data_IF_262211461711
#
_entry.id   IF_262211461711
#
_cell.length_a   1.000
_cell.length_b   1.000
_cell.length_c   1.000
_cell.angle_alpha   90.00
_cell.angle_beta   90.00
_cell.angle_gamma   90.00
#
_symmetry.space_group_name_H-M   'P 1'
#
loop_
_entity.id
_entity.type
_entity.pdbx_description
1 polymer ?
#
# COMPACT_ATOMS: atom_id res chain seq x y z
N UNK A 1 11.05 -34.83 -39.09
CA UNK A 1 10.12 -34.64 -38.21
C UNK A 1 10.37 -34.21 -37.06
N UNK A 2 10.69 -32.82 -36.27
CA UNK A 2 11.78 -32.29 -35.46
C UNK A 2 10.98 -32.05 -34.58
N UNK A 3 10.69 -33.12 -33.41
CA UNK A 3 9.77 -33.05 -32.40
C UNK A 3 10.59 -32.31 -31.07
N UNK A 4 12.07 -32.07 -30.74
CA UNK A 4 12.92 -32.07 -29.88
C UNK A 4 12.84 -30.67 -29.23
N UNK A 5 11.98 -29.17 -29.75
CA UNK A 5 11.63 -28.25 -29.74
C UNK A 5 10.89 -27.74 -28.93
N UNK A 6 9.55 -28.62 -28.76
CA UNK A 6 8.19 -28.16 -27.69
C UNK A 6 8.92 -28.06 -26.56
N UNK A 7 9.89 -29.80 -25.88
CA UNK A 7 10.02 -30.17 -24.81
C UNK A 7 10.64 -28.69 -23.59
N UNK A 8 11.49 -28.32 -25.04
CA UNK A 8 12.40 -27.23 -24.01
C UNK A 8 11.65 -25.78 -23.60
N UNK A 9 11.00 -25.56 -24.51
CA UNK A 9 9.89 -24.11 -24.28
C UNK A 9 8.94 -24.41 -22.92
N UNK A 10 8.05 -25.82 -22.79
CA UNK A 10 7.50 -26.03 -21.78
C UNK A 10 8.09 -26.27 -20.50
N UNK A 11 9.48 -26.91 -20.38
CA UNK A 11 9.91 -26.72 -19.06
C UNK A 11 10.92 -25.27 -19.01
N UNK A 12 10.87 -24.50 -19.40
CA UNK A 12 11.51 -22.95 -19.42
C UNK A 12 10.36 -21.85 -18.95
N UNK A 13 8.90 -22.18 -19.33
CA UNK A 13 7.45 -21.52 -18.86
C UNK A 13 7.27 -22.05 -17.37
N UNK A 14 7.45 -23.18 -17.47
CA UNK A 14 7.14 -23.84 -16.41
C UNK A 14 7.62 -22.80 -14.87
N UNK A 15 9.90 -23.13 -15.30
CA UNK A 15 10.00 -22.57 -14.48
C UNK A 15 10.01 -21.09 -14.55
N UNK A 16 9.87 -20.50 -15.30
CA UNK A 16 9.19 -19.01 -15.35
C UNK A 16 7.64 -18.65 -14.31
N UNK A 17 7.12 -19.61 -14.53
CA UNK A 17 6.24 -19.30 -13.63
C UNK A 17 6.44 -19.60 -11.93
N UNK A 18 7.20 -20.77 -11.70
CA UNK A 18 7.55 -20.77 -10.36
C UNK A 18 8.14 -19.57 -9.94
N UNK A 19 8.99 -19.14 -10.79
CA UNK A 19 9.93 -18.08 -10.27
C UNK A 19 9.09 -16.76 -9.91
N UNK A 20 7.87 -16.88 -10.57
CA UNK A 20 6.68 -15.41 -10.44
C UNK A 20 5.73 -15.89 -9.18
N UNK A 21 5.05 -16.74 -8.94
CA UNK A 21 4.76 -16.97 -7.76
C UNK A 21 5.78 -16.60 -6.29
N UNK A 22 6.93 -16.89 -6.38
CA UNK A 22 7.94 -16.29 -5.00
C UNK A 22 7.83 -14.48 -5.22
N UNK A 23 7.31 -13.87 -5.76
CA UNK A 23 6.84 -12.82 -5.44
C UNK A 23 6.07 -12.28 -4.40
N UNK A 24 6.63 -12.88 -2.93
CA UNK A 24 5.53 -13.09 -1.52
C UNK A 24 5.61 -11.23 -1.26
N UNK A 25 4.26 -10.50 -1.44
CA UNK A 25 3.61 -9.80 -0.49
C UNK A 25 4.74 -9.32 0.04
N UNK A 26 5.59 -8.81 0.76
CA UNK A 26 6.30 -8.66 1.48
C UNK A 26 5.23 -7.53 3.00
N UNK A 27 4.39 -8.08 3.48
CA UNK A 27 3.55 -8.16 5.10
C UNK A 27 4.25 -8.34 6.25
N UNK A 28 4.04 -6.65 6.58
CA UNK A 28 5.66 -6.18 7.82
C UNK A 28 4.01 -6.65 9.36
N UNK A 29 4.30 -7.45 9.89
CA UNK A 29 3.62 -8.38 10.77
C UNK A 29 4.31 -7.95 12.34
N UNK A 30 3.26 -7.62 13.14
CA UNK A 30 3.71 -6.93 14.76
C UNK A 30 3.50 -8.59 15.64
N UNK A 31 4.63 -9.20 15.95
CA UNK A 31 5.23 -10.24 16.85
C UNK A 31 5.54 -9.76 18.35
N UNK A 32 5.00 -10.97 19.27
CA UNK A 32 5.85 -10.65 21.08
C UNK A 32 5.76 -12.01 21.07
N UNK A 33 6.11 -13.02 22.04
CA UNK A 33 6.46 -13.93 22.56
C UNK A 33 5.29 -13.94 23.74
N UNK A 34 4.87 -15.04 23.18
CA UNK A 34 3.32 -15.40 23.85
C UNK A 34 2.09 -14.30 24.04
N UNK A 35 2.13 -13.85 22.98
CA UNK A 35 1.25 -12.54 22.94
C UNK A 35 0.18 -13.42 21.28
N UNK A 36 -0.81 -13.38 21.80
CA UNK A 36 -2.21 -13.69 20.61
C UNK A 36 -2.52 -12.03 19.72
N UNK A 37 -3.32 -12.65 18.51
CA UNK A 37 -3.38 -12.06 17.39
C UNK A 37 -4.37 -10.60 18.19
N UNK A 38 -5.00 -10.58 19.87
CA UNK A 38 -6.10 -9.92 19.98
C UNK A 38 -5.12 -8.74 20.84
N UNK A 39 -4.37 -9.02 21.47
CA UNK A 39 -3.44 -8.71 22.30
C UNK A 39 -2.61 -7.65 21.21
N UNK A 40 -2.53 -7.87 20.18
CA UNK A 40 -1.78 -7.61 19.29
C UNK A 40 -2.47 -6.19 18.40
N UNK A 41 -3.66 -6.37 17.95
CA UNK A 41 -4.72 -5.40 17.48
C UNK A 41 -4.95 -4.64 19.08
N UNK A 42 -5.33 -4.59 20.07
CA UNK A 42 -5.33 -3.95 21.44
C UNK A 42 -4.26 -3.06 21.35
N UNK A 43 -3.37 -3.42 21.24
CA UNK A 43 -1.96 -2.69 21.39
C UNK A 43 -1.59 -1.75 20.66
N UNK A 44 -2.42 -1.95 19.22
CA UNK A 44 -2.45 -1.43 18.02
C UNK A 44 -3.20 -0.09 17.80
N UNK A 45 -4.46 -0.50 18.25
CA UNK A 45 -5.40 0.65 18.74
C UNK A 45 -5.09 1.91 19.51
N UNK A 46 -4.33 0.88 20.19
CA UNK A 46 -3.84 1.89 21.60
C UNK A 46 -2.97 2.68 21.15
N UNK A 47 -2.06 2.31 20.88
CA UNK A 47 -0.78 3.23 20.01
C UNK A 47 -1.24 4.11 19.41
N UNK A 48 -2.57 3.81 18.40
CA UNK A 48 -3.05 4.45 16.84
C UNK A 48 -3.47 5.83 17.59
N UNK A 49 -4.45 5.29 18.69
CA UNK A 49 -5.85 6.37 19.31
C UNK A 49 -3.98 7.71 20.28
N UNK A 50 -3.23 6.86 20.89
CA UNK A 50 -2.16 7.92 21.39
C UNK A 50 -1.50 8.44 20.10
N UNK A 51 -1.17 7.96 19.40
CA UNK A 51 -0.69 9.02 18.24
C UNK A 51 -0.91 9.82 17.33
N UNK A 52 -2.33 9.76 17.36
CA UNK A 52 -2.98 10.82 17.20
C UNK A 52 -3.38 11.59 18.10
N UNK A 53 -3.57 11.99 19.45
CA UNK A 53 -3.78 12.87 20.24
C UNK A 53 -2.25 13.82 20.71
N UNK A 54 -1.15 12.78 20.24
CA UNK A 54 0.27 13.70 20.37
C UNK A 54 0.56 14.13 19.20
N UNK A 55 0.21 13.51 17.80
CA UNK A 55 -0.25 14.54 16.54
C UNK A 55 -1.29 14.26 15.55
N UNK A 56 -1.97 15.32 16.09
CA UNK A 56 -3.55 15.27 15.08
C UNK A 56 -3.26 15.15 13.62
N UNK A 57 -4.49 14.92 12.85
CA UNK A 57 -4.15 14.77 11.10
C UNK A 57 -4.07 16.68 11.41
N UNK A 58 -2.99 16.77 10.32
CA UNK A 58 -2.94 18.20 9.27
C UNK A 58 -3.84 18.30 7.83
N UNK A 59 -5.30 18.03 7.55
CA UNK A 59 -5.52 17.87 6.59
C UNK A 59 -5.44 18.99 5.50
N UNK A 60 -4.52 18.97 5.23
CA UNK A 60 -4.06 19.85 3.68
C UNK A 60 -5.41 19.79 2.23
N UNK A 61 -5.88 20.50 1.84
CA UNK A 61 -5.99 20.74 0.79
C UNK A 61 -5.85 20.81 -0.55
N UNK A 62 -5.66 19.98 -1.46
CA UNK A 62 -5.37 20.70 -2.78
C UNK A 62 -5.84 20.75 -3.94
N UNK A 63 -6.41 21.08 -4.85
CA UNK A 63 -7.29 20.96 -5.86
C UNK A 63 -6.11 20.95 -7.30
N UNK A 64 -6.87 19.81 -8.11
CA UNK A 64 -6.48 19.90 -9.16
C UNK A 64 -7.49 20.14 -10.79
N UNK A 65 -7.56 21.53 -11.58
CA UNK A 65 -8.35 21.74 -12.44
C UNK A 65 -7.88 20.28 -13.72
N UNK A 66 -8.86 19.62 -13.80
CA UNK A 66 -9.04 18.44 -15.14
C UNK A 66 -9.68 18.65 -16.09
N UNK A 67 -9.11 19.48 -17.25
CA UNK A 67 -9.81 19.70 -18.75
C UNK A 67 -10.11 18.59 -19.16
N UNK A 68 -11.09 18.04 -19.27
CA UNK A 68 -11.62 17.00 -20.34
C UNK A 68 -11.60 17.07 -21.30
N UNK A 69 -11.35 16.36 -22.02
CA UNK A 69 -10.87 16.25 -23.67
C UNK A 69 -12.38 16.29 -24.02
N UNK A 70 -12.48 17.84 -24.74
CA UNK A 70 -13.75 17.99 -25.06
C UNK A 70 -14.37 17.05 -26.49
N UNK A 71 -15.37 16.55 -26.65
CA UNK A 71 -15.77 15.98 -27.88
C UNK A 71 -16.44 17.32 -28.86
N UNK A 72 -16.23 17.33 -29.89
CA UNK A 72 -16.77 18.08 -30.79
C UNK A 72 -18.10 17.90 -31.21
N UNK A 73 -19.16 18.64 -30.85
CA UNK A 73 -20.82 18.17 -30.99
C UNK A 73 -20.47 19.27 -32.67
N UNK A 74 -21.72 18.26 -33.57
CA UNK A 74 -22.20 18.58 -34.60
C UNK A 74 -22.06 19.81 -35.06
N UNK A 75 -22.04 21.30 -34.07
CA UNK A 75 -22.80 22.59 -34.41
C UNK A 75 -20.97 23.45 -34.47
N UNK A 76 -20.16 22.90 -34.13
CA UNK A 76 -18.89 23.44 -34.27
C UNK A 76 -18.17 24.57 -33.06
N UNK A 77 -18.39 23.63 -31.68
CA UNK A 77 -18.62 24.40 -30.49
C UNK A 77 -18.08 23.29 -29.43
N UNK A 78 -17.23 22.81 -29.25
CA UNK A 78 -16.11 22.19 -28.55
C UNK A 78 -16.69 22.65 -26.87
N UNK A 79 -17.23 21.28 -26.48
CA UNK A 79 -17.74 22.21 -24.41
C UNK A 79 -16.26 21.13 -23.78
N UNK A 80 -15.50 21.90 -23.60
CA UNK A 80 -14.44 21.27 -22.88
C UNK A 80 -15.43 21.29 -21.20
N UNK A 81 -15.60 19.83 -20.47
CA UNK A 81 -16.20 19.64 -19.72
C UNK A 81 -14.59 19.85 -18.49
N UNK A 82 -15.02 21.17 -17.27
CA UNK A 82 -13.85 21.82 -16.45
C UNK A 82 -14.28 21.01 -15.58
N UNK A 83 -13.44 20.63 -14.28
CA UNK A 83 -13.83 19.55 -13.72
C UNK A 83 -12.69 19.88 -12.69
N UNK A 84 -13.30 20.09 -11.06
CA UNK A 84 -12.30 20.49 -10.23
C UNK A 84 -11.88 19.35 -9.34
N UNK A 85 -10.82 18.65 -9.50
CA UNK A 85 -10.62 17.66 -8.59
C UNK A 85 -10.04 17.66 -7.24
N UNK A 86 -10.37 17.64 -5.82
CA UNK A 86 -10.68 17.90 -4.61
C UNK A 86 -9.41 16.57 -4.30
N UNK A 87 -8.49 16.85 -3.13
CA UNK A 87 -7.93 16.24 -2.47
C UNK A 87 -6.95 16.57 -1.33
N UNK A 88 -8.35 15.90 -0.35
CA UNK A 88 -7.67 16.32 1.02
C UNK A 88 -6.53 14.94 2.01
N UNK A 89 -5.43 15.29 1.85
CA UNK A 89 -3.76 14.52 2.47
C UNK A 89 -3.52 15.29 4.11
N UNK A 90 -3.74 14.12 4.81
CA UNK A 90 -3.27 14.75 5.95
C UNK A 90 -1.46 14.70 6.12
N UNK A 91 -0.99 16.15 6.09
CA UNK A 91 0.85 16.04 6.60
C UNK A 91 1.33 15.66 7.38
N UNK A 92 0.52 15.12 8.60
CA UNK A 92 1.10 14.69 9.43
C UNK A 92 0.99 12.74 9.27
N UNK A 93 1.19 12.62 8.53
CA UNK A 93 0.23 10.44 8.41
C UNK A 93 1.72 9.75 8.45
N UNK A 94 2.65 10.58 8.38
CA UNK A 94 3.71 9.50 8.17
C UNK A 94 4.80 9.63 9.35
N UNK A 95 4.86 10.88 9.97
CA UNK A 95 5.08 11.35 11.48
C UNK A 95 4.27 10.65 12.16
N UNK A 96 3.26 10.65 12.14
CA UNK A 96 2.26 9.42 12.80
C UNK A 96 2.42 8.06 13.23
N UNK A 97 2.51 7.77 11.42
CA UNK A 97 3.35 6.51 11.62
C UNK A 97 4.22 5.90 12.30
N UNK A 98 5.44 6.91 12.79
CA UNK A 98 6.63 7.02 13.30
C UNK A 98 6.20 6.21 14.83
N UNK A 99 5.07 7.83 15.27
CA UNK A 99 4.92 7.17 16.88
C UNK A 99 3.89 6.19 17.00
N UNK A 100 3.47 5.68 15.79
CA UNK A 100 2.95 4.00 16.21
C UNK A 100 3.30 3.23 16.26
N UNK A 101 4.67 3.38 15.38
CA UNK A 101 5.45 1.98 15.40
C UNK A 101 6.41 2.61 16.61
N UNK A 102 7.13 3.45 17.50
CA UNK A 102 7.83 3.78 18.36
C UNK A 102 6.89 3.22 19.65
N UNK A 103 5.35 3.15 19.79
CA UNK A 103 4.89 3.16 20.65
C UNK A 103 5.00 1.33 20.88
N UNK A 104 4.44 0.57 19.79
CA UNK A 104 4.66 -0.38 19.83
C UNK A 104 5.94 -1.66 19.99
N UNK A 105 7.04 -1.08 19.72
CA UNK A 105 8.28 -1.56 20.11
C UNK A 105 8.57 -1.20 21.89
N UNK A 106 8.28 -0.09 22.25
CA UNK A 106 8.09 0.54 23.71
C UNK A 106 7.63 -0.81 24.18
N UNK A 107 6.44 -1.35 23.86
CA UNK A 107 5.28 -2.13 24.48
C UNK A 107 5.86 -3.77 24.10
N UNK A 108 7.33 -3.65 23.74
CA UNK A 108 7.94 -4.93 23.48
C UNK A 108 7.40 -5.74 22.30
N UNK A 109 7.00 -5.39 21.23
CA UNK A 109 6.59 -5.99 19.85
C UNK A 109 7.67 -5.53 19.04
N UNK A 110 8.06 -6.80 18.40
CA UNK A 110 8.49 -6.32 17.16
C UNK A 110 8.47 -6.56 15.89
N UNK A 111 8.73 -5.77 14.76
CA UNK A 111 7.81 -5.68 13.43
C UNK A 111 8.92 -6.77 12.84
N UNK A 112 8.30 -7.67 12.03
CA UNK A 112 8.49 -9.09 11.49
C UNK A 112 8.30 -8.87 9.59
N UNK A 113 9.12 -8.24 8.65
CA UNK A 113 8.89 -8.74 7.43
C UNK A 113 9.09 -10.05 6.73
N UNK A 114 7.12 -10.22 5.72
CA UNK A 114 7.19 -11.69 6.15
C UNK A 114 8.65 -12.03 4.51
N UNK A 115 9.49 -11.27 4.34
CA UNK A 115 10.36 -11.77 3.24
C UNK A 115 11.57 -11.92 3.38
N UNK A 116 11.99 -12.81 4.95
CA UNK A 116 13.67 -12.23 5.63
C UNK A 116 13.51 -13.70 6.19
N UNK A 117 13.40 -15.18 5.71
CA UNK A 117 13.34 -16.46 6.22
C UNK A 117 13.82 -17.28 5.29
N UNK A 118 15.09 -17.47 5.25
CA UNK A 118 15.93 -18.92 4.16
C UNK A 118 15.87 -18.48 3.05
#
# INVERSE_FOLDING_TARGET
MNTGGLHLCGRYALLLVLAALSTGCADTRWMKAGAGPQAREQQMTACEAQALRDLPPDNVVSHRDVRGKGTLKDSGKANAEQSTDYRVQDANRWQRETLVRDCMFRAGWSEVSAGGGA
#
